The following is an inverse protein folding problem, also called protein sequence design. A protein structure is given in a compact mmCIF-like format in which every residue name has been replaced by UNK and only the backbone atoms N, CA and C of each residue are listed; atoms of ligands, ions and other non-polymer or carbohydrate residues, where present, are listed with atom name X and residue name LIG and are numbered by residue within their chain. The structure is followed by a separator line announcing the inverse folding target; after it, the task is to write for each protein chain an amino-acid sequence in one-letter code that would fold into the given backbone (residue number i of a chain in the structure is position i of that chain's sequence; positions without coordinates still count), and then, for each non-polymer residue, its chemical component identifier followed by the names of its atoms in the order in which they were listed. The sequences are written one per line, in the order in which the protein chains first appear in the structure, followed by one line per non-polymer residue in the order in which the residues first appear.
data_IF_262248004222
#
_entry.id   IF_262248004222
#
_cell.length_a   1.000
_cell.length_b   1.000
_cell.length_c   1.000
_cell.angle_alpha   90.00
_cell.angle_beta   90.00
_cell.angle_gamma   90.00
#
_symmetry.space_group_name_H-M   'P 1'
#
loop_
_entity.id
_entity.type
_entity.pdbx_description
1 polymer ?
#
# COMPACT_ATOMS: atom_id res chain seq x y z
N UNK A 1 16.95 -5.06 4.69
CA UNK A 1 15.63 -5.62 4.10
C UNK A 1 14.71 -6.53 5.05
N UNK A 2 15.44 -7.34 5.44
CA UNK A 2 14.00 -8.68 6.19
C UNK A 2 13.66 -7.71 7.40
N UNK A 3 14.54 -7.45 8.25
CA UNK A 3 14.33 -7.16 9.87
C UNK A 3 12.82 -5.69 9.38
N UNK A 4 12.23 -5.50 8.53
CA UNK A 4 10.93 -4.49 8.32
C UNK A 4 10.15 -5.61 8.26
N UNK A 5 9.80 -6.74 7.78
CA UNK A 5 8.97 -7.49 7.30
C UNK A 5 8.41 -8.59 8.65
N UNK A 6 9.09 -8.74 10.00
CA UNK A 6 8.18 -8.96 11.16
C UNK A 6 7.24 -7.92 11.18
N UNK A 7 7.45 -6.60 11.59
CA UNK A 7 6.63 -5.11 11.54
C UNK A 7 5.93 -5.09 11.19
N UNK A 8 5.75 -5.24 9.69
CA UNK A 8 5.10 -5.37 8.97
C UNK A 8 3.57 -6.65 9.38
N UNK A 9 4.34 -7.72 9.64
CA UNK A 9 3.57 -8.72 10.16
C UNK A 9 2.38 -8.25 11.48
N UNK A 10 3.10 -7.38 12.19
CA UNK A 10 2.48 -7.55 13.45
C UNK A 10 1.40 -6.35 12.99
N UNK A 11 1.61 -5.35 12.25
CA UNK A 11 0.72 -4.51 11.80
C UNK A 11 -0.41 -4.92 11.21
N UNK A 12 -0.20 -5.97 10.38
CA UNK A 12 -1.36 -6.76 9.58
C UNK A 12 -2.20 -7.45 10.36
N UNK A 13 -1.29 -8.23 11.42
CA UNK A 13 -2.16 -8.95 12.04
C UNK A 13 -2.88 -8.31 13.15
N UNK A 14 -2.37 -7.13 13.78
CA UNK A 14 -3.58 -5.98 14.52
C UNK A 14 -4.64 -5.77 13.63
N UNK A 15 -4.39 -5.38 12.98
CA UNK A 15 -5.15 -5.23 11.40
C UNK A 15 -6.76 -6.21 11.44
N UNK A 16 -5.90 -7.55 11.18
CA UNK A 16 -7.07 -8.30 11.21
C UNK A 16 -7.80 -8.86 12.17
N UNK A 17 -7.25 -8.79 13.60
CA UNK A 17 -8.01 -8.48 14.59
C UNK A 17 -9.32 -7.42 15.16
N UNK A 18 -8.44 -6.13 14.73
CA UNK A 18 -9.44 -5.24 15.07
C UNK A 18 -10.21 -5.38 13.88
N UNK A 19 -10.20 -5.06 12.69
CA UNK A 19 -11.12 -5.04 11.65
C UNK A 19 -12.01 -6.15 11.45
N UNK A 20 -13.48 -6.20 11.78
CA UNK A 20 -14.61 -7.30 11.59
C UNK A 20 -14.46 -7.41 10.49
N UNK A 21 -14.31 -8.74 10.29
CA UNK A 21 -14.60 -9.71 8.78
C UNK A 21 -15.49 -9.02 7.53
N UNK A 22 -16.35 -8.85 8.45
CA UNK A 22 -18.07 -8.01 7.73
C UNK A 22 -17.88 -6.80 6.93
N UNK A 23 -16.93 -6.09 7.73
CA UNK A 23 -16.70 -4.45 6.87
C UNK A 23 -16.03 -4.59 6.33
N UNK A 24 -14.85 -5.77 6.06
CA UNK A 24 -14.33 -5.91 4.71
C UNK A 24 -15.16 -6.92 3.87
N UNK A 25 -16.16 -7.87 4.16
CA UNK A 25 -16.81 -8.26 3.04
C UNK A 25 -17.61 -7.67 2.21
N UNK A 26 -18.42 -6.31 3.32
CA UNK A 26 -18.93 -5.71 2.61
C UNK A 26 -18.39 -4.58 1.78
N UNK A 27 -17.49 -4.27 1.79
CA UNK A 27 -16.89 -3.49 0.56
C UNK A 27 -15.79 -3.84 -0.30
N UNK A 28 -14.97 -4.97 -0.08
CA UNK A 28 -13.88 -5.54 -0.77
C UNK A 28 -14.57 -7.29 -1.13
N UNK A 29 -15.43 -7.70 -0.67
CA UNK A 29 -16.08 -9.26 -0.39
C UNK A 29 -16.29 -9.02 -1.95
N UNK A 30 -16.72 -11.10 -2.44
CA UNK A 30 -17.59 -11.52 -3.26
C UNK A 30 -18.75 -10.26 -3.39
N UNK A 31 -19.62 -10.00 -2.55
CA UNK A 31 -20.87 -9.24 -2.81
C UNK A 31 -20.81 -7.42 -3.28
N UNK A 32 -19.10 -7.48 -2.58
CA UNK A 32 -19.31 -5.77 -3.06
C UNK A 32 -19.36 -5.03 -4.60
N UNK A 33 -19.38 -5.92 -5.61
CA UNK A 33 -19.71 -5.73 -7.00
C UNK A 33 -18.44 -4.63 -7.41
N UNK A 34 -18.98 -4.16 -8.90
CA UNK A 34 -18.07 -3.04 -9.53
C UNK A 34 -17.58 -1.79 -8.55
N UNK A 35 -18.37 -1.50 -7.33
CA UNK A 35 -18.07 -0.38 -6.36
C UNK A 35 -16.97 -1.19 -5.30
N UNK A 36 -16.62 -2.30 -5.00
CA UNK A 36 -15.59 -2.93 -4.31
C UNK A 36 -14.30 -3.04 -5.27
N UNK A 37 -14.55 -3.58 -6.37
CA UNK A 37 -13.66 -3.37 -7.67
C UNK A 37 -12.86 -2.25 -7.54
N UNK A 38 -13.74 -1.09 -8.10
CA UNK A 38 -13.11 -0.29 -8.37
C UNK A 38 -12.37 0.63 -6.84
N UNK A 39 -12.68 0.41 -5.96
CA UNK A 39 -12.09 1.01 -4.41
C UNK A 39 -10.87 0.23 -3.96
N UNK A 40 -10.94 -1.06 -4.62
CA UNK A 40 -9.37 -1.80 -4.24
C UNK A 40 -8.20 -1.35 -5.80
N UNK A 41 -8.97 -1.01 -6.86
CA UNK A 41 -8.17 -0.74 -7.87
C UNK A 41 -7.67 0.98 -6.84
N UNK A 42 -8.46 2.07 -6.83
CA UNK A 42 -7.99 2.96 -6.52
C UNK A 42 -6.87 2.76 -4.99
N UNK A 43 -7.28 2.09 -4.23
CA UNK A 43 -6.50 2.16 -3.31
C UNK A 43 -5.05 1.31 -3.55
N UNK A 44 -5.37 0.81 -4.36
CA UNK A 44 -3.62 -0.02 -5.27
C UNK A 44 -2.83 0.78 -6.09
N UNK A 45 -3.31 1.71 -6.78
CA UNK A 45 -3.30 2.83 -7.19
C UNK A 45 -2.29 4.02 -6.25
N UNK A 46 -2.88 3.78 -4.75
CA UNK A 46 -2.20 5.21 -3.99
C UNK A 46 -1.02 4.86 -3.80
N UNK A 47 -0.54 3.89 -4.07
CA UNK A 47 0.74 3.44 -3.49
C UNK A 47 1.44 2.77 -4.90
N UNK A 48 1.06 2.52 -6.03
CA UNK A 48 1.77 3.10 -7.45
C UNK A 48 2.01 4.43 -7.88
N UNK A 49 1.01 5.36 -7.50
CA UNK A 49 1.31 6.56 -8.02
C UNK A 49 2.69 6.89 -7.18
N UNK A 50 2.67 7.68 -6.19
CA UNK A 50 3.62 8.20 -5.38
C UNK A 50 5.37 7.52 -5.64
N UNK A 51 5.18 6.10 -6.27
CA UNK A 51 6.13 4.88 -6.21
C UNK A 51 6.60 5.70 -7.35
N UNK A 52 6.09 5.96 -8.56
CA UNK A 52 6.42 6.29 -9.55
C UNK A 52 6.59 8.16 -9.89
N UNK A 53 6.10 8.44 -9.04
CA UNK A 53 7.14 10.20 -8.69
C UNK A 53 8.08 9.81 -7.52
N UNK A 54 8.20 9.10 -6.88
CA UNK A 54 9.69 9.16 -6.13
C UNK A 54 10.89 8.69 -6.99
N UNK A 55 10.41 7.81 -7.83
CA UNK A 55 12.01 6.87 -8.85
C UNK A 55 12.96 8.23 -9.40
N UNK A 56 11.91 8.75 -10.25
CA UNK A 56 12.44 9.91 -10.90
C UNK A 56 13.01 10.69 -9.99
N UNK A 57 12.46 11.18 -8.98
CA UNK A 57 12.67 12.33 -8.01
C UNK A 57 14.01 12.29 -7.66
N UNK A 58 13.97 10.89 -7.27
CA UNK A 58 15.41 9.73 -6.39
C UNK A 58 15.85 10.22 -7.62
N UNK A 59 16.18 9.75 -8.86
CA UNK A 59 16.74 9.85 -10.16
C UNK A 59 17.36 11.32 -10.30
N UNK A 60 16.85 12.02 -10.64
CA UNK A 60 17.41 13.80 -10.80
C UNK A 60 18.42 14.08 -9.27
N UNK A 61 17.55 13.52 -7.94
CA UNK A 61 18.48 13.88 -6.71
C UNK A 61 19.90 13.34 -7.00
N UNK A 62 20.03 11.79 -7.41
CA UNK A 62 21.06 11.03 -7.35
C UNK A 62 22.22 11.79 -9.05
N UNK A 63 21.71 12.30 -9.91
CA UNK A 63 22.25 12.91 -10.99
C UNK A 63 22.49 14.43 -10.34
N UNK A 64 22.38 15.18 -9.05
CA UNK A 64 22.63 16.03 -8.86
C UNK A 64 23.73 16.06 -7.78
N UNK A 65 24.41 14.87 -7.52
CA UNK A 65 25.56 14.39 -6.54
C UNK A 65 24.92 14.27 -5.24
N UNK A 66 23.80 14.73 -5.17
CA UNK A 66 23.25 14.03 -3.83
C UNK A 66 22.83 12.57 -3.24
N UNK A 67 23.56 12.02 -2.75
CA UNK A 67 23.92 10.60 -2.33
C UNK A 67 23.04 10.32 -0.60
N UNK A 68 22.45 9.22 -0.60
CA UNK A 68 21.42 8.85 0.56
C UNK A 68 22.49 8.53 1.43
N UNK A 69 23.39 8.66 1.42
CA UNK A 69 24.44 8.44 2.06
C UNK A 69 25.01 9.34 3.35
#
# INVERSE_FOLDING_TARGET
MLSFLPFLFIIVGLFDVWVPKERIQKHIGQESGIKGIALVVLLAMLQAGPLYGAFPIAYILYKKGISAR
#
